data_IF_693446715466
#
_entry.id   IF_693446715466
#
_cell.length_a   1.000
_cell.length_b   1.000
_cell.length_c   1.000
_cell.angle_alpha   90.00
_cell.angle_beta   90.00
_cell.angle_gamma   90.00
#
_symmetry.space_group_name_H-M   'P 1'
#
loop_
_entity.id
_entity.type
_entity.pdbx_description
1 polymer ?
#
# COMPACT_ATOMS: atom_id res chain seq x y z
N UNK A 1 23.80 32.71 27.62
CA UNK A 1 24.02 31.72 29.05
C UNK A 1 22.93 30.62 28.75
N UNK A 2 23.49 29.58 28.87
CA UNK A 2 22.77 28.09 28.78
C UNK A 2 22.21 27.88 30.40
N UNK A 3 20.49 27.41 30.13
CA UNK A 3 20.43 26.93 31.42
C UNK A 3 19.76 25.44 30.79
N UNK A 4 20.39 24.18 31.19
CA UNK A 4 19.88 23.24 31.11
C UNK A 4 19.18 22.58 31.96
N UNK A 5 17.70 21.93 31.90
CA UNK A 5 16.60 21.50 33.07
C UNK A 5 16.56 20.25 32.72
N UNK A 6 17.61 19.21 33.42
CA UNK A 6 17.39 17.73 33.42
C UNK A 6 15.87 17.36 34.39
N UNK A 7 14.68 16.78 33.92
CA UNK A 7 14.03 16.19 34.72
C UNK A 7 14.22 14.70 34.70
N UNK A 8 14.80 14.09 36.31
CA UNK A 8 15.12 12.83 36.22
C UNK A 8 13.66 12.62 37.07
N UNK A 9 12.65 11.12 36.11
CA UNK A 9 11.66 10.71 36.91
C UNK A 9 12.40 9.12 37.42
N UNK A 10 12.11 9.41 38.80
CA UNK A 10 12.33 7.83 39.53
C UNK A 10 11.55 6.82 39.27
N UNK A 11 11.81 6.03 38.76
CA UNK A 11 11.04 4.56 38.89
C UNK A 11 11.36 4.40 40.63
N UNK A 12 10.37 4.31 41.49
CA UNK A 12 10.36 3.26 42.37
C UNK A 12 10.06 2.08 42.49
N UNK A 13 11.05 0.86 42.52
CA UNK A 13 10.38 -0.33 42.73
C UNK A 13 10.22 -0.48 43.85
N UNK A 14 8.29 -1.10 44.32
CA UNK A 14 7.60 -1.65 45.13
C UNK A 14 7.89 -3.17 45.16
N UNK A 15 9.04 -3.44 46.38
CA UNK A 15 9.25 -5.06 46.52
C UNK A 15 8.09 -5.71 46.84
N UNK A 16 7.41 -7.14 47.06
CA UNK A 16 6.38 -7.42 47.53
C UNK A 16 7.15 -7.88 48.64
N UNK A 17 6.65 -7.42 49.91
CA UNK A 17 6.72 -8.64 51.17
C UNK A 17 6.47 -9.70 51.50
N UNK A 18 7.43 -10.78 51.65
CA UNK A 18 6.85 -12.07 52.58
C UNK A 18 5.94 -12.29 53.36
N UNK A 19 4.68 -12.46 53.09
CA UNK A 19 3.74 -13.11 53.96
C UNK A 19 4.44 -14.82 54.34
N UNK A 20 3.95 -14.39 55.26
CA UNK A 20 4.17 -16.52 56.33
C UNK A 20 3.15 -17.29 55.82
N UNK A 21 3.44 -18.42 56.27
CA UNK A 21 3.06 -19.60 55.72
C UNK A 21 1.50 -19.63 56.26
N UNK A 22 0.79 -20.45 56.02
CA UNK A 22 -0.37 -21.04 56.85
C UNK A 22 -1.04 -22.67 55.49
N UNK A 23 -0.91 -23.79 56.10
CA UNK A 23 -1.41 -24.59 55.51
C UNK A 23 -3.06 -24.77 55.60
N UNK A 24 -3.52 -25.33 54.38
CA UNK A 24 -5.24 -25.78 54.58
C UNK A 24 -5.84 -25.86 53.24
N UNK A 25 -5.82 -26.85 52.74
CA UNK A 25 -6.87 -27.17 51.80
C UNK A 25 -6.88 -27.29 50.28
N UNK A 26 -6.34 -28.28 49.50
CA UNK A 26 -6.90 -28.44 48.30
C UNK A 26 -8.42 -28.27 47.75
N UNK A 27 -8.80 -27.40 47.23
CA UNK A 27 -9.91 -27.38 46.47
C UNK A 27 -9.61 -26.88 44.87
N UNK A 28 -9.06 -28.05 43.95
CA UNK A 28 -8.72 -27.01 42.54
C UNK A 28 -9.76 -26.32 41.82
N UNK A 29 -10.04 -25.81 42.03
CA UNK A 29 -10.61 -24.44 40.95
C UNK A 29 -9.68 -23.88 40.41
N UNK A 30 -9.55 -24.78 38.81
CA UNK A 30 -8.46 -23.71 38.23
C UNK A 30 -9.48 -22.39 37.79
N UNK A 31 -9.56 -21.41 38.20
CA UNK A 31 -9.88 -20.45 37.75
C UNK A 31 -9.14 -19.82 36.51
N UNK A 32 -9.30 -20.09 35.05
CA UNK A 32 -8.61 -19.28 34.01
C UNK A 32 -7.86 -18.32 34.50
N UNK A 33 -7.22 -17.89 34.01
CA UNK A 33 -6.12 -16.57 34.63
C UNK A 33 -7.14 -15.45 33.60
N UNK A 34 -6.86 -14.10 33.83
CA UNK A 34 -7.53 -13.12 33.25
C UNK A 34 -6.95 -13.41 31.25
N UNK A 35 -7.82 -13.65 30.70
CA UNK A 35 -7.71 -13.66 29.21
C UNK A 35 -7.77 -12.26 28.48
N UNK A 36 -6.56 -11.68 28.25
CA UNK A 36 -6.36 -10.51 27.67
C UNK A 36 -6.66 -10.71 26.04
N UNK A 37 -7.48 -9.96 25.74
CA UNK A 37 -8.18 -9.95 24.30
C UNK A 37 -7.01 -8.80 23.88
N UNK A 38 -6.15 -9.25 22.55
CA UNK A 38 -5.88 -8.35 21.90
C UNK A 38 -6.40 -6.78 21.92
N UNK A 39 -6.31 -5.64 21.47
CA UNK A 39 -7.61 -4.61 21.39
C UNK A 39 -7.39 -4.52 19.63
N UNK A 40 -7.96 -4.88 19.13
CA UNK A 40 -8.54 -4.89 17.77
C UNK A 40 -8.57 -3.09 17.79
N UNK A 41 -7.42 -2.44 17.32
CA UNK A 41 -7.71 -0.90 16.70
C UNK A 41 -8.09 -0.91 15.20
N UNK A 42 -9.03 -0.52 14.69
CA UNK A 42 -9.10 -0.54 13.28
C UNK A 42 -9.72 1.22 12.97
N UNK A 43 -8.76 1.48 12.12
CA UNK A 43 -8.98 2.65 11.15
C UNK A 43 -10.09 2.90 10.59
N UNK A 44 -10.84 2.05 10.02
CA UNK A 44 -12.33 2.03 9.88
C UNK A 44 -13.49 2.70 10.68
N UNK A 45 -12.91 2.47 11.84
CA UNK A 45 -13.93 3.34 12.63
C UNK A 45 -13.93 4.76 13.41
N UNK A 46 -12.46 5.05 12.41
CA UNK A 46 -12.22 6.91 12.82
C UNK A 46 -13.19 7.46 11.65
N UNK A 47 -13.80 8.54 12.74
CA UNK A 47 -14.20 9.66 12.01
C UNK A 47 -13.22 10.90 11.48
N UNK A 48 -13.26 11.90 10.75
CA UNK A 48 -12.74 12.20 10.41
C UNK A 48 -13.62 13.65 9.83
N UNK A 49 -13.33 15.19 9.36
CA UNK A 49 -13.43 16.09 9.15
C UNK A 49 -13.01 16.76 8.41
N UNK A 50 -13.16 17.11 7.30
CA UNK A 50 -12.42 17.75 6.01
C UNK A 50 -12.31 19.06 6.22
N UNK A 51 -11.13 19.59 5.51
CA UNK A 51 -10.83 21.84 5.60
C UNK A 51 -12.08 22.51 5.24
N UNK A 52 -13.08 21.93 4.51
CA UNK A 52 -14.70 22.36 4.43
C UNK A 52 -15.51 21.76 5.86
N UNK A 53 -15.12 21.27 6.32
CA UNK A 53 -15.67 21.45 7.74
C UNK A 53 -17.11 20.22 7.84
N UNK A 54 -16.67 19.27 6.43
CA UNK A 54 -18.10 18.27 6.20
C UNK A 54 -17.26 16.59 6.69
N UNK A 55 -18.07 16.51 8.03
CA UNK A 55 -18.03 15.16 8.69
C UNK A 55 -18.31 13.50 7.88
N UNK A 56 -17.17 12.92 7.87
CA UNK A 56 -17.26 11.51 7.00
C UNK A 56 -18.18 10.89 8.28
N UNK A 57 -19.00 9.69 7.64
CA UNK A 57 -19.93 8.62 8.01
C UNK A 57 -19.56 8.19 9.73
N UNK A 58 -19.82 8.10 10.66
CA UNK A 58 -19.10 7.85 11.85
C UNK A 58 -19.28 6.28 11.91
N UNK A 59 -18.97 5.53 13.19
CA UNK A 59 -19.53 3.77 12.60
C UNK A 59 -20.89 3.59 13.08
N UNK A 60 -21.95 4.60 13.81
CA UNK A 60 -23.14 4.51 14.16
C UNK A 60 -23.97 4.67 12.29
N UNK A 61 -23.43 5.06 11.73
CA UNK A 61 -23.70 5.35 10.26
C UNK A 61 -23.21 4.45 8.74
N UNK A 62 -22.06 4.20 9.37
CA UNK A 62 -21.58 3.18 9.13
C UNK A 62 -21.40 1.56 8.93
N UNK A 63 -21.73 1.19 10.04
CA UNK A 63 -21.16 -0.04 10.94
C UNK A 63 -19.90 -0.18 10.64
N UNK A 64 -19.75 -2.02 10.59
CA UNK A 64 -18.37 -2.28 10.32
C UNK A 64 -18.57 -2.75 8.93
N UNK A 65 -17.20 -2.95 8.41
CA UNK A 65 -16.85 -3.39 7.45
C UNK A 65 -17.63 -4.60 6.62
N UNK A 66 -18.15 -4.01 5.66
CA UNK A 66 -18.99 -5.50 4.79
C UNK A 66 -18.52 -6.56 4.34
N UNK A 67 -18.78 -8.02 4.94
CA UNK A 67 -18.19 -9.44 4.35
C UNK A 67 -17.80 -9.31 2.74
N UNK A 68 -16.67 -9.38 2.37
CA UNK A 68 -16.47 -9.76 0.86
C UNK A 68 -16.84 -8.70 0.04
N UNK A 69 -16.34 -7.34 0.31
CA UNK A 69 -16.28 -6.23 -0.27
C UNK A 69 -14.83 -5.70 0.22
N UNK A 70 -13.88 -5.27 -0.53
CA UNK A 70 -13.22 -4.57 -0.70
C UNK A 70 -12.97 -3.88 -1.39
N UNK A 71 -11.94 -2.82 -0.60
CA UNK A 71 -11.96 -1.49 -1.39
C UNK A 71 -10.47 -1.10 -2.01
N UNK A 72 -10.50 -1.06 -3.22
CA UNK A 72 -9.17 -1.55 -4.35
C UNK A 72 -8.92 -0.17 -4.70
N UNK A 73 -7.18 0.38 -4.99
CA UNK A 73 -6.94 1.31 -5.43
C UNK A 73 -5.96 1.13 -6.58
N UNK A 74 -5.84 2.13 -8.03
CA UNK A 74 -5.03 1.93 -8.38
C UNK A 74 -3.08 2.21 -7.80
N UNK A 75 -2.42 1.93 -8.44
CA UNK A 75 -0.94 2.45 -7.56
C UNK A 75 -0.14 2.63 -8.51
N UNK A 76 0.47 3.48 -9.06
CA UNK A 76 1.48 3.41 -9.93
C UNK A 76 3.15 3.43 -9.11
N UNK A 77 3.46 2.94 -10.05
CA UNK A 77 5.20 1.77 -9.92
C UNK A 77 6.15 2.26 -11.48
N UNK A 78 5.38 3.54 -11.77
CA UNK A 78 6.58 3.88 -12.81
C UNK A 78 7.49 5.04 -13.05
N UNK A 79 8.42 5.93 -11.21
CA UNK A 79 8.95 6.59 -11.44
C UNK A 79 10.36 6.33 -10.46
N UNK A 80 10.81 5.14 -11.42
CA UNK A 80 11.87 4.34 -11.44
C UNK A 80 13.06 5.30 -11.90
N UNK A 81 12.71 6.43 -12.85
CA UNK A 81 13.96 6.86 -13.85
C UNK A 81 14.43 8.21 -13.06
N UNK A 82 16.33 8.30 -13.10
CA UNK A 82 16.36 9.49 -12.74
C UNK A 82 16.17 10.35 -13.75
N UNK A 83 16.02 11.69 -13.10
CA UNK A 83 16.00 12.82 -13.84
C UNK A 83 17.19 12.96 -14.71
N UNK A 84 17.15 13.33 -15.72
CA UNK A 84 18.25 13.87 -16.50
C UNK A 84 19.50 14.92 -15.93
N UNK A 85 20.61 14.85 -15.87
CA UNK A 85 21.66 15.76 -15.02
C UNK A 85 21.01 17.53 -16.01
N UNK A 86 20.69 18.78 -14.89
CA UNK A 86 20.04 19.83 -15.49
C UNK A 86 18.64 19.73 -15.56
N UNK A 87 17.98 18.59 -15.61
CA UNK A 87 16.39 18.79 -15.77
C UNK A 87 16.13 19.11 -14.26
N UNK A 88 14.93 19.73 -14.63
CA UNK A 88 14.06 20.70 -13.70
C UNK A 88 12.51 19.30 -13.56
N UNK A 89 12.30 19.63 -12.18
CA UNK A 89 10.76 19.10 -11.79
C UNK A 89 10.04 20.45 -12.05
N UNK A 90 9.19 20.55 -13.18
CA UNK A 90 8.37 21.63 -12.85
C UNK A 90 6.86 21.17 -11.68
N UNK A 91 6.54 21.94 -11.22
CA UNK A 91 5.25 21.82 -10.26
C UNK A 91 4.15 22.54 -11.39
N UNK A 92 3.23 22.24 -11.75
CA UNK A 92 2.86 22.87 -12.44
C UNK A 92 1.19 23.68 -12.10
N UNK A 93 1.05 23.27 -10.18
CA UNK A 93 0.39 23.99 -9.59
C UNK A 93 1.17 25.87 -9.18
N UNK A 94 2.35 25.96 -8.75
CA UNK A 94 3.18 26.69 -8.99
C UNK A 94 3.31 27.44 -10.37
N UNK A 95 3.61 27.14 -10.92
CA UNK A 95 3.41 27.81 -12.12
C UNK A 95 2.08 28.68 -12.90
N UNK A 96 1.12 27.95 -12.63
CA UNK A 96 -0.28 27.89 -12.67
C UNK A 96 -0.69 29.47 -11.65
N UNK A 97 -0.28 28.94 -10.47
CA UNK A 97 -0.16 30.12 -9.64
C UNK A 97 0.51 31.52 -10.03
N UNK A 98 1.95 31.15 -10.23
CA UNK A 98 2.99 33.08 -10.30
C UNK A 98 2.36 33.13 -12.00
N UNK A 99 1.68 32.16 -13.24
CA UNK A 99 1.52 32.25 -14.55
C UNK A 99 0.36 32.09 -15.27
N UNK A 100 -0.69 32.59 -14.43
CA UNK A 100 -2.19 31.82 -14.90
C UNK A 100 -2.68 32.24 -15.99
N UNK A 101 -2.09 32.96 -16.99
CA UNK A 101 -2.40 33.02 -18.35
C UNK A 101 -1.50 31.73 -19.52
N UNK A 102 -0.26 31.27 -18.64
CA UNK A 102 0.15 29.81 -19.34
C UNK A 102 -0.78 28.83 -19.01
N UNK A 103 -1.99 28.41 -18.65
CA UNK A 103 -3.46 27.41 -19.23
C UNK A 103 -4.21 27.72 -20.13
N UNK A 104 -3.69 28.44 -21.25
CA UNK A 104 -4.50 29.09 -22.17
C UNK A 104 -3.61 28.24 -23.48
N UNK A 105 -2.02 28.36 -23.39
CA UNK A 105 -0.93 28.11 -24.71
C UNK A 105 0.38 27.17 -23.92
N UNK A 106 0.20 26.12 -24.68
CA UNK A 106 1.30 25.36 -24.15
C UNK A 106 3.12 25.48 -24.42
N UNK A 107 2.91 26.95 -25.38
CA UNK A 107 4.01 27.60 -26.10
C UNK A 107 4.40 28.91 -24.99
N UNK A 108 3.77 28.90 -23.70
CA UNK A 108 4.06 29.99 -22.67
C UNK A 108 5.19 29.62 -22.49
N UNK A 109 6.37 30.96 -22.48
CA UNK A 109 7.67 30.52 -21.65
C UNK A 109 7.64 29.78 -20.30
N UNK A 110 6.40 30.17 -19.54
CA UNK A 110 6.67 29.88 -17.96
C UNK A 110 6.37 27.86 -18.13
N UNK A 111 6.12 27.41 -18.93
CA UNK A 111 6.29 26.41 -19.26
C UNK A 111 7.93 25.42 -19.72
N UNK A 112 8.70 25.46 -18.80
CA UNK A 112 10.03 25.10 -19.09
C UNK A 112 10.29 23.94 -19.52
N UNK A 113 10.14 24.14 -21.37
CA UNK A 113 10.79 22.85 -21.77
C UNK A 113 11.90 22.54 -22.29
N UNK A 114 12.59 21.73 -21.84
CA UNK A 114 12.21 20.06 -21.64
C UNK A 114 11.93 19.76 -20.40
N UNK A 115 10.45 19.22 -19.39
CA UNK A 115 10.83 18.89 -18.35
C UNK A 115 9.92 17.56 -18.15
N UNK A 116 10.00 17.11 -16.85
CA UNK A 116 8.65 16.38 -15.95
C UNK A 116 8.05 17.72 -15.33
N UNK A 117 6.55 17.00 -15.41
CA UNK A 117 5.51 17.49 -15.22
C UNK A 117 5.14 16.98 -13.97
N UNK A 118 4.86 17.50 -12.98
CA UNK A 118 3.72 16.98 -11.95
C UNK A 118 3.07 18.06 -11.04
N UNK A 119 1.57 17.76 -10.67
CA UNK A 119 0.36 19.09 -10.51
C UNK A 119 1.31 19.43 -9.05
N UNK A 120 1.72 18.78 -8.19
CA UNK A 120 2.01 19.47 -6.74
C UNK A 120 3.21 18.01 -6.12
N UNK A 121 4.21 18.52 -5.39
CA UNK A 121 4.89 18.10 -4.39
C UNK A 121 3.67 17.58 -3.51
N UNK A 122 4.76 16.20 -3.64
CA UNK A 122 3.84 15.17 -2.75
C UNK A 122 4.58 15.17 -1.62
N UNK A 123 3.32 14.86 -0.25
CA UNK A 123 4.02 15.20 0.95
C UNK A 123 5.20 14.77 1.76
N UNK A 124 5.73 13.67 1.12
CA UNK A 124 7.04 12.94 0.86
C UNK A 124 7.78 13.24 0.49
N UNK A 125 7.95 14.28 -0.51
CA UNK A 125 8.48 14.96 -1.66
C UNK A 125 8.53 14.34 -2.55
N UNK A 126 9.42 14.42 -3.78
CA UNK A 126 9.41 13.42 -5.10
C UNK A 126 10.21 12.23 -4.88
N UNK A 127 10.13 11.62 -5.26
CA UNK A 127 10.44 9.89 -4.88
C UNK A 127 10.21 9.48 -5.68
N UNK A 128 11.03 8.33 -6.10
CA UNK A 128 11.29 7.46 -7.10
C UNK A 128 10.51 6.03 -6.17
N UNK A 129 9.61 5.19 -6.82
CA UNK A 129 8.55 4.12 -6.62
C UNK A 129 9.72 2.73 -6.12
N UNK A 130 11.15 3.13 -5.99
CA UNK A 130 11.66 2.11 -5.68
C UNK A 130 12.29 2.14 -3.91
N UNK A 131 11.76 3.73 -3.61
CA UNK A 131 12.17 4.18 -2.03
C UNK A 131 11.65 3.88 -0.85
N UNK A 132 12.55 2.08 -0.34
CA UNK A 132 11.82 1.19 0.64
C UNK A 132 11.04 2.25 1.68
N UNK A 133 12.08 3.53 2.79
CA UNK A 133 10.67 4.46 3.22
C UNK A 133 9.46 4.74 2.64
N UNK A 134 9.67 5.23 1.52
CA UNK A 134 8.27 5.97 1.29
C UNK A 134 6.95 4.54 1.01
N UNK A 135 8.02 2.99 0.07
CA UNK A 135 6.96 2.43 0.20
C UNK A 135 6.63 1.43 1.54
N UNK A 136 7.01 2.15 2.37
CA UNK A 136 6.64 1.47 4.07
C UNK A 136 5.61 2.36 4.23
N UNK A 137 6.01 4.11 4.16
CA UNK A 137 4.67 4.30 4.77
C UNK A 137 3.57 4.67 3.64
N UNK A 138 3.83 3.76 2.36
CA UNK A 138 2.33 3.87 1.65
C UNK A 138 1.63 2.89 2.31
N UNK A 139 2.44 1.54 2.67
CA UNK A 139 2.02 0.59 3.23
C UNK A 139 1.25 0.74 4.62
N UNK A 140 1.57 1.65 5.28
CA UNK A 140 1.11 2.33 6.86
C UNK A 140 -0.27 2.93 6.41
N UNK A 141 0.37 4.09 5.54
CA UNK A 141 -1.12 4.90 5.36
C UNK A 141 -2.32 4.24 4.33
N UNK A 142 -2.21 3.22 3.62
CA UNK A 142 -3.04 2.67 2.92
C UNK A 142 -4.10 1.53 3.96
N UNK A 143 -2.82 1.25 4.54
CA UNK A 143 -3.95 0.35 5.86
C UNK A 143 -4.95 1.52 6.89
N UNK A 144 -4.22 1.80 7.08
CA UNK A 144 -4.51 3.04 7.82
C UNK A 144 -5.85 3.73 7.35
N UNK A 145 -5.95 3.75 5.51
CA UNK A 145 -7.25 4.51 4.86
C UNK A 145 -8.42 3.21 4.79
N UNK A 146 -7.72 2.24 5.30
CA UNK A 146 -8.90 0.72 4.78
C UNK A 146 -8.41 0.27 3.55
N UNK A 147 -7.67 0.16 2.92
CA UNK A 147 -7.83 -0.04 1.20
C UNK A 147 -6.99 -1.54 1.38
N UNK A 148 -7.73 -2.50 0.54
CA UNK A 148 -7.79 -3.73 1.20
C UNK A 148 -6.41 -4.38 -0.51
N UNK A 149 -6.74 -3.59 -1.30
CA UNK A 149 -5.98 -3.77 -2.50
C UNK A 149 -5.80 -2.89 -3.26
N UNK A 150 -4.35 -3.04 -3.50
CA UNK A 150 -3.64 -2.14 -4.60
C UNK A 150 -3.71 -2.99 -5.87
N UNK A 151 -4.03 -2.06 -7.12
CA UNK A 151 -3.69 -2.79 -8.68
C UNK A 151 -2.31 -1.66 -9.09
N UNK A 152 -1.41 -2.69 -9.48
CA UNK A 152 -0.55 -1.83 -10.41
C UNK A 152 -0.68 -1.62 -11.69
N UNK A 153 -0.41 -0.22 -12.09
CA UNK A 153 -0.17 -0.59 -13.81
C UNK A 153 0.62 -0.47 -14.66
N UNK A 154 0.05 -1.70 -15.13
CA UNK A 154 1.49 -1.99 -16.18
C UNK A 154 0.55 -2.09 -17.27
N UNK A 155 -0.39 -1.04 -17.75
CA UNK A 155 -1.41 -0.80 -19.48
C UNK A 155 -0.21 -0.01 -20.02
N UNK A 156 1.10 0.05 -19.65
CA UNK A 156 2.05 0.68 -21.21
C UNK A 156 2.69 -0.25 -21.28
N UNK A 157 2.55 -1.06 -22.91
CA UNK A 157 3.15 -1.39 -23.66
C UNK A 157 3.10 -2.92 -23.03
N UNK A 158 4.54 -3.49 -22.75
CA UNK A 158 4.76 -4.74 -22.57
C UNK A 158 5.55 -4.50 -20.85
N UNK A 159 5.61 -2.95 -20.04
CA UNK A 159 6.42 -3.39 -19.17
C UNK A 159 5.44 -3.12 -17.60
N UNK A 160 6.12 -4.51 -17.31
CA UNK A 160 5.62 -4.48 -15.55
C UNK A 160 5.86 -3.85 -14.30
N UNK A 161 6.80 -2.87 -14.57
CA UNK A 161 7.58 -2.18 -13.89
C UNK A 161 8.34 -2.99 -12.69
N UNK A 162 9.03 -4.15 -13.25
CA UNK A 162 9.93 -5.26 -12.42
C UNK A 162 10.45 -4.65 -11.02
N UNK A 163 11.31 -3.75 -11.65
CA UNK A 163 12.35 -2.98 -10.41
C UNK A 163 11.23 -2.30 -9.25
N UNK A 164 10.09 -1.77 -9.83
CA UNK A 164 9.27 -1.51 -8.50
C UNK A 164 8.43 -2.05 -8.02
N UNK A 165 7.82 -3.28 -8.13
CA UNK A 165 7.15 -4.18 -7.46
C UNK A 165 7.95 -4.82 -6.62
N UNK A 166 9.34 -5.39 -7.03
CA UNK A 166 10.46 -6.42 -6.37
C UNK A 166 10.71 -5.71 -4.93
N UNK A 167 11.05 -4.59 -5.41
CA UNK A 167 11.18 -3.43 -3.50
C UNK A 167 9.63 -3.92 -3.12
N UNK A 168 9.15 -3.21 -4.09
CA UNK A 168 7.68 -3.09 -2.80
C UNK A 168 6.92 -3.99 -2.20
N UNK A 169 7.13 -5.21 -2.53
CA UNK A 169 6.98 -6.68 -2.40
C UNK A 169 7.73 -7.05 -0.96
N UNK A 170 9.07 -6.98 -1.04
CA UNK A 170 9.98 -6.99 0.17
C UNK A 170 9.22 -6.14 1.54
N UNK A 171 9.41 -5.13 1.23
CA UNK A 171 9.08 -3.89 2.00
C UNK A 171 7.34 -4.17 2.69
N UNK A 172 6.31 -4.67 1.89
CA UNK A 172 5.49 -4.59 2.44
C UNK A 172 5.27 -6.07 2.76
N UNK A 173 5.79 -7.39 2.63
CA UNK A 173 6.24 -8.58 3.21
C UNK A 173 7.02 -8.14 4.37
N UNK A 174 7.61 -7.05 4.69
CA UNK A 174 8.44 -7.26 6.07
C UNK A 174 7.67 -6.08 6.83
N UNK A 175 6.58 -5.41 6.42
CA UNK A 175 5.37 -4.82 7.38
C UNK A 175 4.64 -5.37 7.48
N UNK A 176 4.31 -6.78 6.62
CA UNK A 176 3.35 -7.60 7.72
C UNK A 176 3.75 -7.98 8.15
N UNK A 177 4.60 -8.55 8.50
CA UNK A 177 5.80 -9.60 9.44
C UNK A 177 5.02 -8.57 11.00
N UNK A 178 5.96 -6.81 10.47
CA UNK A 178 5.63 -5.98 11.99
C UNK A 178 3.97 -5.92 12.45
N UNK A 179 3.17 -6.23 11.79
CA UNK A 179 1.70 -6.09 11.97
C UNK A 179 0.89 -5.22 11.33
N UNK A 180 1.78 -4.38 10.21
CA UNK A 180 1.27 -3.31 9.12
C UNK A 180 0.52 -4.34 8.65
N UNK A 181 -0.97 -4.16 8.82
CA UNK A 181 -2.12 -4.34 7.69
C UNK A 181 -2.03 -3.97 5.83
N UNK A 182 -1.02 -4.09 5.42
CA UNK A 182 -0.64 -3.32 4.35
C UNK A 182 -1.24 -4.30 3.20
N UNK A 183 -1.97 -3.66 2.34
CA UNK A 183 -3.20 -3.91 1.21
C UNK A 183 -2.54 -4.80 0.58
N UNK A 184 -3.18 -6.08 0.08
CA UNK A 184 -2.65 -7.11 -0.96
C UNK A 184 -2.52 -6.23 -2.26
N UNK A 185 -2.04 -6.75 -3.23
CA UNK A 185 -1.40 -6.58 -4.65
C UNK A 185 -2.50 -7.33 -5.59
N UNK A 186 -2.66 -7.15 -6.95
CA UNK A 186 -2.72 -7.43 -7.85
C UNK A 186 -2.45 -6.55 -8.99
N UNK A 187 -2.62 -6.87 -10.08
CA UNK A 187 -1.32 -6.61 -11.44
C UNK A 187 -2.94 -5.97 -12.35
N UNK A 188 -2.83 -5.17 -12.69
CA UNK A 188 -3.44 -4.75 -14.10
C UNK A 188 -3.16 -4.19 -15.41
N UNK A 189 -3.37 -4.88 -16.66
CA UNK A 189 -2.59 -5.24 -17.79
C UNK A 189 -3.77 -4.34 -18.97
N UNK A 190 -3.03 -4.36 -19.78
CA UNK A 190 -3.66 -3.52 -21.46
C UNK A 190 -5.03 -3.94 -21.13
N UNK A 191 -6.13 -3.70 -22.00
CA UNK A 191 -6.89 -4.16 -22.60
C UNK A 191 -7.37 -4.01 -23.25
N UNK A 192 -7.53 -4.78 -24.38
CA UNK A 192 -7.67 -4.66 -26.57
C UNK A 192 -6.34 -5.04 -27.01
N UNK A 193 -4.85 -5.37 -25.60
CA UNK A 193 -3.85 -4.80 -26.86
C UNK A 193 -3.07 -6.75 -26.73
N UNK A 194 -4.00 -7.49 -27.28
CA UNK A 194 -3.04 -8.84 -27.04
C UNK A 194 -1.20 -9.03 -27.19
N UNK A 195 -1.04 -8.21 -28.18
CA UNK A 195 0.55 -7.82 -27.92
C UNK A 195 1.00 -7.76 -27.04
N UNK A 196 0.70 -7.34 -25.91
CA UNK A 196 1.04 -6.38 -24.56
C UNK A 196 0.84 -7.88 -23.46
N UNK A 197 -0.75 -7.66 -23.46
CA UNK A 197 -1.61 -8.60 -22.23
C UNK A 197 -0.99 -9.76 -22.13
N UNK A 198 -0.76 -10.65 -23.20
CA UNK A 198 -0.40 -12.23 -23.60
C UNK A 198 0.94 -12.26 -23.09
N UNK A 199 2.09 -11.28 -23.19
CA UNK A 199 3.25 -11.71 -22.77
C UNK A 199 3.55 -10.80 -21.27
N UNK A 200 2.94 -9.59 -21.14
CA UNK A 200 2.80 -9.79 -19.60
C UNK A 200 2.19 -10.87 -18.53
N UNK A 201 1.80 -11.05 -19.18
CA UNK A 201 0.78 -12.26 -18.43
C UNK A 201 1.34 -13.99 -18.03
N UNK A 202 2.21 -14.15 -18.76
CA UNK A 202 3.32 -14.95 -18.90
C UNK A 202 4.87 -14.30 -18.18
N UNK A 203 4.97 -12.77 -18.48
CA UNK A 203 5.84 -12.47 -17.67
C UNK A 203 5.60 -12.58 -15.96
N UNK A 204 4.64 -12.33 -15.60
CA UNK A 204 4.11 -11.98 -13.70
C UNK A 204 4.24 -13.51 -13.41
N UNK A 205 3.25 -14.09 -14.51
CA UNK A 205 3.23 -15.39 -13.58
C UNK A 205 4.63 -16.60 -13.67
N UNK A 206 5.60 -16.37 -14.26
CA UNK A 206 7.17 -17.24 -14.41
C UNK A 206 7.62 -16.20 -12.96
N UNK A 207 7.40 -15.16 -12.96
CA UNK A 207 8.35 -14.12 -12.16
C UNK A 207 7.53 -14.44 -10.23
N UNK A 208 6.56 -14.31 -10.78
CA UNK A 208 5.84 -13.91 -8.80
C UNK A 208 5.24 -15.67 -8.80
N UNK A 209 4.19 -15.84 -9.76
CA UNK A 209 3.02 -16.85 -9.30
C UNK A 209 3.66 -17.78 -9.17
N UNK A 210 4.23 -18.67 -10.32
CA UNK A 210 4.40 -20.07 -10.66
C UNK A 210 5.93 -20.29 -9.23
N UNK A 211 6.84 -19.19 -9.09
CA UNK A 211 7.53 -19.94 -8.28
C UNK A 211 7.09 -19.27 -6.54
N UNK A 212 5.88 -18.62 -6.59
CA UNK A 212 5.05 -18.53 -5.37
C UNK A 212 5.91 -17.58 -4.58
N UNK A 213 6.35 -16.44 -4.83
CA UNK A 213 6.81 -15.45 -4.31
C UNK A 213 5.87 -14.18 -3.63
N UNK A 214 6.26 -14.34 -2.29
CA UNK A 214 5.19 -12.87 -1.68
C UNK A 214 3.71 -13.51 -1.34
N UNK A 215 3.88 -14.60 -1.58
CA UNK A 215 1.84 -15.20 -1.10
C UNK A 215 1.40 -14.48 -0.75
N UNK A 216 2.10 -14.22 0.38
CA UNK A 216 1.38 -13.19 1.55
C UNK A 216 0.57 -12.35 1.00
N UNK A 217 1.14 -11.15 0.04
CA UNK A 217 0.82 -10.06 -0.45
C UNK A 217 -0.32 -10.58 -1.50
N UNK A 218 -0.76 -11.64 -1.95
CA UNK A 218 -1.77 -11.82 -3.37
C UNK A 218 -3.04 -11.56 -2.87
N UNK A 219 -3.34 -11.00 -3.71
CA UNK A 219 -5.02 -10.51 -3.77
C UNK A 219 -5.57 -11.71 -4.37
N UNK A 220 -6.35 -12.37 -3.43
CA UNK A 220 -7.19 -13.51 -3.88
C UNK A 220 -8.72 -13.47 -3.99
N UNK A 221 -9.52 -14.19 -5.01
CA UNK A 221 -10.45 -13.49 -5.05
C UNK A 221 -11.56 -14.63 -5.77
N UNK A 222 -12.15 -15.25 -5.36
CA UNK A 222 -12.63 -16.57 -5.20
C UNK A 222 -11.78 -17.74 -5.93
N UNK A 223 -10.97 -17.66 -4.40
CA UNK A 223 -10.18 -19.03 -4.91
C UNK A 223 -8.75 -19.19 -5.29
N UNK A 224 -8.54 -18.16 -6.26
CA UNK A 224 -7.68 -18.25 -7.16
C UNK A 224 -6.67 -16.48 -6.58
N UNK A 225 -5.93 -16.29 -7.24
CA UNK A 225 -5.41 -14.70 -7.34
C UNK A 225 -5.67 -14.15 -8.23
N UNK A 226 -6.16 -12.50 -8.10
CA UNK A 226 -6.85 -11.91 -8.98
C UNK A 226 -5.72 -10.92 -10.16
N UNK A 227 -6.27 -11.23 -10.74
CA UNK A 227 -5.34 -9.88 -12.05
C UNK A 227 -6.70 -9.06 -12.91
N UNK A 228 -6.63 -7.98 -13.09
CA UNK A 228 -6.97 -7.24 -14.09
C UNK A 228 -6.55 -7.65 -15.84
N UNK A 229 -7.01 -8.53 -16.09
CA UNK A 229 -6.16 -8.89 -17.69
C UNK A 229 -8.00 -9.36 -18.55
N UNK A 230 -7.26 -9.50 -19.76
CA UNK A 230 -8.23 -10.40 -20.55
C UNK A 230 -7.45 -11.51 -20.76
N UNK A 231 -8.56 -12.92 -20.49
CA UNK A 231 -7.89 -14.38 -20.74
C UNK A 231 -7.74 -14.59 -22.62
N UNK A 232 -8.90 -13.98 -23.42
CA UNK A 232 -8.55 -13.76 -24.74
C UNK A 232 -7.08 -13.33 -25.13
N UNK A 233 -6.38 -12.74 -24.66
CA UNK A 233 -4.92 -12.32 -24.67
C UNK A 233 -4.05 -13.28 -24.80
N UNK A 234 -3.85 -14.46 -23.94
CA UNK A 234 -3.56 -16.08 -23.81
C UNK A 234 -3.70 -16.31 -25.51
N UNK A 235 -2.74 -17.07 -25.87
CA UNK A 235 -2.82 -18.33 -26.71
C UNK A 235 -3.54 -19.94 -26.60
N UNK A 236 -3.33 -20.45 -26.92
CA UNK A 236 -3.50 -22.21 -26.77
C UNK A 236 -2.44 -23.11 -26.47
N UNK A 237 -1.60 -22.36 -26.52
CA UNK A 237 -0.59 -23.06 -25.81
C UNK A 237 -0.94 -23.99 -24.25
N UNK A 238 -0.61 -25.33 -23.87
CA UNK A 238 -0.22 -26.01 -22.59
C UNK A 238 -0.14 -24.65 -21.69
N UNK A 239 0.66 -24.22 -21.43
CA UNK A 239 1.21 -23.22 -20.78
C UNK A 239 0.17 -21.83 -20.55
N UNK A 240 -0.34 -21.63 -22.09
CA UNK A 240 -1.54 -20.25 -21.80
C UNK A 240 -2.55 -20.86 -21.06
N UNK A 241 -3.04 -21.82 -21.13
CA UNK A 241 -4.19 -23.06 -20.25
C UNK A 241 -4.00 -23.13 -19.30
N UNK A 242 -2.45 -23.19 -18.40
CA UNK A 242 -2.19 -23.10 -17.25
C UNK A 242 -2.07 -22.22 -16.62
N UNK A 243 -1.88 -20.76 -17.27
CA UNK A 243 -2.18 -19.28 -16.48
C UNK A 243 -3.58 -19.11 -16.92
N UNK A 244 -4.40 -19.07 -17.92
CA UNK A 244 -5.52 -19.27 -17.74
C UNK A 244 -6.51 -19.70 -16.86
N UNK A 245 -6.20 -21.09 -16.21
CA UNK A 245 -6.80 -21.60 -15.15
C UNK A 245 -6.12 -20.88 -13.62
N UNK A 246 -4.84 -20.85 -13.69
CA UNK A 246 -4.62 -20.28 -12.68
C UNK A 246 -4.80 -18.76 -12.02
N UNK A 247 -5.33 -17.59 -12.59
CA UNK A 247 -6.19 -16.62 -12.59
C UNK A 247 -7.82 -16.53 -12.06
N UNK A 248 -8.18 -15.89 -11.45
CA UNK A 248 -8.87 -14.83 -11.68
C UNK A 248 -9.05 -13.68 -12.48
N UNK A 249 -9.50 -13.79 -13.45
CA UNK A 249 -9.82 -12.90 -14.57
C UNK A 249 -10.91 -11.47 -14.11
N UNK A 250 -10.63 -10.38 -14.27
CA UNK A 250 -11.40 -9.33 -14.00
C UNK A 250 -11.41 -8.00 -15.46
#
# INVERSE_FOLDING_TARGET
LAMMLALLAGCSKDEPEKGDGGEGGDNGGNTPGPVYEEAQVNSDLWTATDPLGRKLPDYEQAGTKKKNKYIAMFYWTWHIYDMPPGSQVNNTTEILREHPEAIRSFDDPAWNNPGRYYWEQPLLGYYKTTDPWVLRKHAEMLADAGIDVVFFDCTNLTLTWKESYDVLMEVWSEALKDGVKAPKIAFMLPFGSPEYGGPQLHMLYEDIYKPGRHRELWFVWKGKPCIMARPEDLGDTPEDREIADFFTFR
#
